data_IF_274284062899
#
_entry.id   IF_274284062899
#
_cell.length_a   1.000
_cell.length_b   1.000
_cell.length_c   1.000
_cell.angle_alpha   90.00
_cell.angle_beta   90.00
_cell.angle_gamma   90.00
#
_symmetry.space_group_name_H-M   'P 1'
#
loop_
_entity.id
_entity.type
_entity.pdbx_description
1 polymer ?
#
# COMPACT_ATOMS: atom_id res chain seq x y z
N UNK A 1 -77.98 48.44 58.34
CA UNK A 1 -78.05 46.38 58.13
C UNK A 1 -79.14 46.47 57.24
N UNK A 2 -78.39 46.37 55.63
CA UNK A 2 -79.80 46.16 54.45
C UNK A 2 -78.39 45.47 53.77
N UNK A 3 -78.80 44.27 53.24
CA UNK A 3 -79.03 43.42 52.41
C UNK A 3 -77.99 42.99 51.39
N UNK A 4 -76.74 42.73 51.02
CA UNK A 4 -75.94 42.50 49.75
C UNK A 4 -76.74 41.80 49.00
N UNK A 5 -77.13 42.39 47.69
CA UNK A 5 -77.82 41.45 46.73
C UNK A 5 -76.86 41.65 45.58
N UNK A 6 -76.07 39.91 46.00
CA UNK A 6 -75.15 39.75 44.65
C UNK A 6 -76.10 39.54 43.34
N UNK A 7 -75.33 40.11 42.72
CA UNK A 7 -75.57 40.02 40.98
C UNK A 7 -75.95 38.59 40.83
N UNK A 8 -76.41 37.49 39.81
CA UNK A 8 -76.09 36.28 39.48
C UNK A 8 -74.92 36.34 38.70
N UNK A 9 -74.20 35.58 39.56
CA UNK A 9 -72.45 35.14 38.34
C UNK A 9 -72.96 34.11 37.57
N UNK A 10 -72.45 34.61 36.56
CA UNK A 10 -72.66 33.82 35.22
C UNK A 10 -71.86 32.70 35.49
N UNK A 11 -72.60 31.46 34.92
CA UNK A 11 -72.01 29.95 34.81
C UNK A 11 -71.03 29.84 34.13
N UNK A 12 -69.96 29.55 35.46
CA UNK A 12 -68.90 29.17 34.57
C UNK A 12 -68.65 28.50 33.45
N UNK A 13 -68.20 29.16 32.67
CA UNK A 13 -68.08 28.14 31.24
C UNK A 13 -69.17 28.92 29.81
N UNK A 14 -69.80 29.79 30.40
CA UNK A 14 -70.63 30.53 29.13
C UNK A 14 -69.71 31.31 28.11
N UNK A 15 -68.66 31.91 28.62
CA UNK A 15 -67.81 32.23 28.07
C UNK A 15 -67.18 31.35 26.93
N UNK A 16 -66.68 30.64 27.63
CA UNK A 16 -66.07 29.62 26.67
C UNK A 16 -66.90 28.88 25.33
N UNK A 17 -68.01 28.77 25.85
CA UNK A 17 -68.57 28.00 24.43
C UNK A 17 -68.92 28.96 23.56
N UNK A 18 -69.16 30.78 23.85
CA UNK A 18 -69.02 31.56 22.73
C UNK A 18 -67.89 31.30 21.92
N UNK A 19 -66.76 31.88 22.50
CA UNK A 19 -65.21 31.60 22.05
C UNK A 19 -65.42 30.00 21.16
N UNK A 20 -65.80 28.65 21.43
CA UNK A 20 -65.58 27.95 20.78
C UNK A 20 -66.32 28.20 19.12
N UNK A 21 -67.58 28.81 19.98
CA UNK A 21 -68.29 29.07 18.75
C UNK A 21 -67.65 30.44 17.88
N UNK A 22 -67.06 31.01 18.36
CA UNK A 22 -66.36 32.00 16.95
C UNK A 22 -65.28 31.20 16.48
N UNK A 23 -64.45 30.69 16.89
CA UNK A 23 -63.25 29.31 16.46
C UNK A 23 -63.66 28.92 15.60
N UNK A 24 -64.58 27.70 15.90
CA UNK A 24 -65.85 27.15 14.77
C UNK A 24 -65.95 28.08 13.20
N UNK A 25 -66.95 29.17 13.93
CA UNK A 25 -67.37 29.76 12.53
C UNK A 25 -65.92 30.56 11.47
N UNK A 26 -64.96 30.66 12.60
CA UNK A 26 -63.71 31.26 11.90
C UNK A 26 -63.06 29.99 11.14
N UNK A 27 -63.02 29.21 11.38
CA UNK A 27 -62.20 27.89 10.96
C UNK A 27 -63.05 27.42 10.28
N UNK A 28 -64.40 27.83 9.73
CA UNK A 28 -65.49 27.45 8.78
C UNK A 28 -65.36 28.22 7.59
N UNK A 29 -65.17 29.78 7.65
CA UNK A 29 -65.15 30.39 6.86
C UNK A 29 -63.64 30.48 6.07
N UNK A 30 -62.29 30.19 6.99
CA UNK A 30 -61.00 29.60 6.84
C UNK A 30 -60.98 28.54 5.40
N UNK A 31 -62.20 27.61 6.04
CA UNK A 31 -62.25 26.38 5.07
C UNK A 31 -62.79 26.99 3.45
N UNK A 32 -64.02 27.76 3.71
CA UNK A 32 -64.52 28.08 2.27
C UNK A 32 -63.33 29.22 1.35
N UNK A 33 -62.96 29.34 1.85
CA UNK A 33 -61.79 30.43 1.32
C UNK A 33 -60.33 29.73 0.66
N UNK A 34 -60.06 28.87 1.59
CA UNK A 34 -59.49 27.48 0.70
C UNK A 34 -60.00 26.74 -0.08
N UNK A 35 -61.17 26.44 0.26
CA UNK A 35 -61.93 26.00 -0.52
C UNK A 35 -61.81 26.29 -2.44
N UNK A 36 -62.41 27.76 -2.24
CA UNK A 36 -62.60 28.81 -3.01
C UNK A 36 -61.70 29.21 -3.99
N UNK A 37 -60.16 29.47 -3.36
CA UNK A 37 -58.80 29.56 -3.69
C UNK A 37 -58.68 28.39 -4.79
N UNK A 38 -58.17 26.93 -4.47
CA UNK A 38 -58.23 25.71 -4.80
C UNK A 38 -58.98 25.33 -5.90
N UNK A 39 -60.06 25.69 -5.86
CA UNK A 39 -61.09 25.64 -7.01
C UNK A 39 -60.77 26.77 -8.27
N UNK A 40 -60.43 28.19 -7.77
CA UNK A 40 -59.78 28.91 -8.79
C UNK A 40 -58.48 28.47 -9.55
N UNK A 41 -57.45 27.74 -8.58
CA UNK A 41 -56.43 27.03 -8.87
C UNK A 41 -56.65 25.95 -9.90
N UNK A 42 -57.32 25.27 -9.75
CA UNK A 42 -58.03 24.08 -10.69
C UNK A 42 -58.52 24.78 -12.13
N UNK A 43 -59.16 25.97 -11.75
CA UNK A 43 -59.68 26.45 -13.08
C UNK A 43 -58.93 27.44 -14.30
N UNK A 44 -58.07 27.64 -13.93
CA UNK A 44 -56.79 28.25 -14.48
C UNK A 44 -55.89 27.57 -14.86
N UNK A 45 -56.30 25.49 -14.48
CA UNK A 45 -55.59 24.86 -15.05
C UNK A 45 -54.02 24.09 -14.04
N UNK A 46 -53.62 25.03 -13.46
CA UNK A 46 -52.70 25.04 -12.16
C UNK A 46 -53.10 24.29 -11.22
N UNK A 47 -54.24 23.23 -11.36
CA UNK A 47 -54.44 22.37 -9.49
C UNK A 47 -53.91 21.31 -9.92
N UNK A 48 -53.73 20.87 -11.34
CA UNK A 48 -53.14 19.71 -11.58
C UNK A 48 -51.32 19.95 -12.09
N UNK A 49 -50.39 19.20 -11.43
CA UNK A 49 -49.47 19.62 -12.04
C UNK A 49 -48.03 18.90 -13.32
N UNK A 50 -49.24 18.28 -13.60
CA UNK A 50 -48.85 18.19 -14.98
C UNK A 50 -49.57 19.06 -16.02
N UNK A 51 -50.36 19.78 -15.56
CA UNK A 51 -50.41 20.82 -16.46
C UNK A 51 -50.05 21.66 -16.19
N UNK A 52 -49.51 22.41 -15.26
CA UNK A 52 -48.23 22.96 -14.50
C UNK A 52 -46.91 22.62 -15.61
N UNK A 53 -46.71 21.35 -15.46
CA UNK A 53 -45.37 21.04 -16.22
C UNK A 53 -45.45 20.97 -17.42
N UNK A 54 -46.55 20.66 -17.98
CA UNK A 54 -46.52 20.91 -19.82
C UNK A 54 -46.60 22.20 -20.04
N UNK A 55 -47.12 22.83 -19.20
CA UNK A 55 -47.26 24.98 -19.66
C UNK A 55 -45.48 24.86 -19.51
N UNK A 56 -44.97 24.53 -18.55
CA UNK A 56 -43.51 25.10 -18.37
C UNK A 56 -42.55 24.08 -19.81
N UNK A 57 -43.32 23.22 -19.60
CA UNK A 57 -42.63 22.54 -20.94
C UNK A 57 -42.28 22.97 -22.32
N UNK A 58 -43.54 23.39 -23.04
CA UNK A 58 -43.73 23.89 -23.70
C UNK A 58 -43.22 25.31 -23.77
N UNK A 59 -43.54 26.00 -23.11
CA UNK A 59 -43.13 27.57 -23.20
C UNK A 59 -41.11 27.72 -23.00
N UNK A 60 -40.73 27.21 -21.99
CA UNK A 60 -39.40 27.24 -21.54
C UNK A 60 -38.46 25.83 -21.99
N UNK A 61 -39.05 24.45 -21.87
CA UNK A 61 -37.91 23.39 -22.35
C UNK A 61 -38.15 23.34 -23.98
N UNK A 62 -39.31 23.17 -24.32
CA UNK A 62 -39.24 23.09 -25.88
C UNK A 62 -38.73 24.04 -27.07
N UNK A 63 -38.92 25.27 -26.86
CA UNK A 63 -38.23 25.93 -27.84
C UNK A 63 -36.74 26.42 -27.46
N UNK A 64 -35.99 25.72 -26.38
CA UNK A 64 -34.43 25.72 -25.88
C UNK A 64 -34.20 24.65 -25.99
N UNK A 65 -34.56 23.65 -26.38
CA UNK A 65 -34.04 22.20 -26.39
C UNK A 65 -32.89 21.80 -27.36
N UNK A 66 -32.93 22.67 -28.66
CA UNK A 66 -32.15 22.44 -29.75
C UNK A 66 -30.89 23.10 -29.20
N UNK A 67 -31.18 24.28 -28.14
CA UNK A 67 -29.78 25.09 -28.08
C UNK A 67 -29.18 24.10 -26.65
N UNK A 68 -29.64 23.94 -25.87
CA UNK A 68 -28.98 22.68 -25.15
C UNK A 68 -28.31 21.54 -25.52
N UNK A 69 -28.85 20.91 -26.57
CA UNK A 69 -28.58 19.90 -27.23
C UNK A 69 -26.93 19.98 -28.14
N UNK A 70 -27.03 21.20 -28.48
CA UNK A 70 -25.50 21.94 -29.03
C UNK A 70 -24.54 22.47 -28.11
N UNK A 71 -25.21 23.00 -26.74
CA UNK A 71 -23.88 22.55 -25.92
C UNK A 71 -23.54 21.52 -25.24
N UNK A 72 -24.55 20.77 -24.89
CA UNK A 72 -24.20 19.73 -24.53
C UNK A 72 -22.89 18.69 -25.73
N UNK A 73 -22.88 18.80 -26.65
CA UNK A 73 -22.67 18.33 -27.65
C UNK A 73 -20.76 18.87 -27.92
N UNK A 74 -20.71 20.19 -27.93
CA UNK A 74 -19.75 21.46 -27.57
C UNK A 74 -18.85 20.94 -26.64
N UNK A 75 -19.78 20.92 -25.03
CA UNK A 75 -19.24 20.24 -24.12
C UNK A 75 -18.64 18.80 -24.10
N UNK A 76 -19.10 17.99 -24.52
CA UNK A 76 -18.75 16.45 -25.06
C UNK A 76 -17.25 16.42 -26.26
N UNK A 77 -17.67 16.88 -26.86
CA UNK A 77 -16.21 17.33 -27.41
C UNK A 77 -15.21 17.64 -27.05
N UNK A 78 -15.45 19.17 -26.06
CA UNK A 78 -14.52 19.64 -25.01
C UNK A 78 -13.56 18.68 -24.29
N UNK A 79 -14.83 17.43 -23.67
CA UNK A 79 -14.13 16.50 -22.44
C UNK A 79 -13.25 15.68 -23.46
N UNK A 80 -14.05 15.47 -24.46
CA UNK A 80 -12.76 14.35 -25.61
C UNK A 80 -11.38 14.72 -25.26
N UNK A 81 -11.68 16.03 -26.06
CA UNK A 81 -10.10 16.62 -25.95
C UNK A 81 -9.37 16.72 -25.18
N UNK A 82 -9.85 17.22 -24.07
CA UNK A 82 -9.35 17.02 -22.40
C UNK A 82 -8.57 15.46 -21.78
N UNK A 83 -9.60 14.39 -22.39
CA UNK A 83 -8.81 13.53 -22.44
C UNK A 83 -7.95 12.92 -22.54
N UNK A 84 -7.85 13.24 -24.04
CA UNK A 84 -6.61 13.29 -25.00
C UNK A 84 -5.25 13.45 -24.65
N UNK A 85 -5.71 15.02 -24.02
CA UNK A 85 -4.61 15.96 -23.59
C UNK A 85 -3.81 15.20 -22.63
N UNK A 86 -4.55 15.42 -21.47
CA UNK A 86 -4.75 14.58 -20.43
C UNK A 86 -3.72 13.14 -20.28
N UNK A 87 -4.23 12.05 -21.33
CA UNK A 87 -3.53 10.76 -21.35
C UNK A 87 -2.78 11.02 -22.04
N UNK A 88 -2.48 12.13 -22.87
CA UNK A 88 -0.80 12.04 -23.42
C UNK A 88 0.20 13.15 -22.82
N UNK A 89 -0.20 13.69 -22.00
CA UNK A 89 0.89 14.30 -20.44
C UNK A 89 0.93 13.43 -19.54
N UNK A 90 0.17 12.55 -19.50
CA UNK A 90 0.52 11.38 -18.49
C UNK A 90 1.17 10.48 -18.92
N UNK A 91 1.20 9.95 -20.18
CA UNK A 91 2.17 9.06 -21.18
C UNK A 91 3.75 9.64 -21.00
N UNK A 92 3.49 11.72 -21.43
CA UNK A 92 4.78 11.93 -21.62
C UNK A 92 5.84 12.32 -20.16
N UNK A 93 4.97 12.36 -19.06
CA UNK A 93 5.63 12.22 -17.56
C UNK A 93 6.28 11.02 -17.10
N UNK A 94 5.20 9.80 -17.64
CA UNK A 94 5.63 8.51 -17.15
C UNK A 94 6.82 7.90 -17.85
N UNK A 95 7.02 8.41 -19.28
CA UNK A 95 8.35 8.11 -20.05
C UNK A 95 9.43 9.00 -19.22
N UNK A 96 9.50 9.87 -18.83
CA UNK A 96 10.19 10.91 -18.53
C UNK A 96 10.81 10.06 -16.62
N UNK A 97 9.85 9.96 -16.26
CA UNK A 97 9.89 8.75 -14.44
C UNK A 97 10.22 7.20 -15.25
N UNK A 98 10.56 7.17 -16.04
CA UNK A 98 10.81 6.02 -16.32
C UNK A 98 12.30 6.28 -16.75
N UNK A 99 12.88 6.94 -17.11
CA UNK A 99 14.18 7.35 -18.05
C UNK A 99 14.86 8.14 -16.73
N UNK A 100 14.49 8.81 -15.98
CA UNK A 100 15.04 9.57 -14.85
C UNK A 100 15.39 8.70 -13.79
N UNK A 101 14.40 7.50 -13.12
CA UNK A 101 14.25 6.47 -11.99
C UNK A 101 14.37 5.48 -12.03
N UNK A 102 14.14 4.75 -13.60
CA UNK A 102 14.00 3.03 -13.87
C UNK A 102 12.48 3.63 -13.47
N UNK A 103 11.79 2.07 -13.92
CA UNK A 103 11.14 1.98 -13.26
C UNK A 103 10.44 0.95 -11.63
N UNK A 104 10.50 1.58 -10.91
CA UNK A 104 11.10 1.37 -9.68
C UNK A 104 11.00 -0.80 -9.16
N UNK A 105 9.94 -0.89 -10.10
CA UNK A 105 9.02 -2.03 -10.05
C UNK A 105 10.45 -3.04 -10.90
N UNK A 106 11.08 -2.82 -11.93
CA UNK A 106 12.25 -3.33 -12.85
C UNK A 106 13.37 -3.38 -11.99
N UNK A 107 13.97 -2.26 -11.15
CA UNK A 107 15.02 -2.27 -10.54
C UNK A 107 15.37 -2.77 -9.48
N UNK A 108 13.93 -3.36 -8.95
CA UNK A 108 13.87 -4.28 -7.20
C UNK A 108 13.51 -6.02 -7.87
N UNK A 109 12.96 -5.92 -9.22
CA UNK A 109 13.14 -7.06 -9.52
C UNK A 109 14.74 -7.98 -9.90
N UNK A 110 15.97 -6.50 -10.40
CA UNK A 110 16.91 -6.98 -11.44
C UNK A 110 17.44 -6.87 -10.01
N UNK A 111 17.92 -6.40 -8.74
CA UNK A 111 18.77 -6.42 -7.84
C UNK A 111 18.16 -7.49 -6.90
N UNK A 112 16.70 -8.27 -6.98
CA UNK A 112 16.42 -9.50 -6.16
C UNK A 112 17.05 -10.74 -7.01
N UNK A 113 16.70 -10.66 -8.45
CA UNK A 113 17.84 -11.47 -9.44
C UNK A 113 18.63 -11.45 -9.20
N UNK A 114 19.82 -10.35 -9.05
CA UNK A 114 20.96 -10.14 -8.55
C UNK A 114 21.47 -11.00 -7.33
N UNK A 115 20.88 -10.16 -6.33
CA UNK A 115 20.97 -11.46 -5.01
C UNK A 115 20.72 -12.72 -5.58
N UNK A 116 19.58 -13.62 -5.44
CA UNK A 116 19.16 -14.88 -5.96
C UNK A 116 20.00 -15.63 -6.96
N UNK A 117 20.93 -14.95 -8.12
CA UNK A 117 21.75 -15.58 -8.54
C UNK A 117 23.36 -15.54 -8.01
N UNK A 118 23.34 -14.66 -7.25
CA UNK A 118 24.71 -14.56 -6.10
C UNK A 118 24.37 -15.69 -5.34
N UNK A 119 23.33 -15.86 -4.39
CA UNK A 119 23.16 -16.41 -3.59
C UNK A 119 23.45 -18.17 -4.35
N UNK A 120 22.81 -18.28 -5.52
CA UNK A 120 22.85 -19.72 -6.18
C UNK A 120 23.99 -19.67 -6.65
N UNK A 121 25.18 -18.92 -6.91
CA UNK A 121 26.68 -19.12 -6.87
C UNK A 121 27.56 -19.56 -6.14
N UNK A 122 26.97 -19.46 -5.36
CA UNK A 122 27.41 -19.54 -3.59
C UNK A 122 26.99 -20.72 -3.33
N UNK A 123 26.35 -21.19 -3.58
CA UNK A 123 25.37 -22.66 -3.30
C UNK A 123 26.32 -23.78 -4.24
N UNK A 124 26.35 -22.87 -5.54
CA UNK A 124 27.17 -23.91 -6.43
C UNK A 124 28.35 -24.43 -6.12
N UNK A 125 29.08 -23.20 -5.32
CA UNK A 125 30.25 -23.13 -5.09
C UNK A 125 30.80 -23.63 -3.75
N UNK A 126 29.54 -23.88 -2.54
CA UNK A 126 29.77 -25.15 -1.66
C UNK A 126 29.08 -26.46 -2.12
N UNK A 127 28.23 -26.82 -2.86
CA UNK A 127 28.85 -28.18 -3.13
C UNK A 127 29.83 -28.52 -3.57
N UNK A 128 30.44 -27.81 -4.40
CA UNK A 128 32.04 -28.07 -4.92
C UNK A 128 33.53 -28.44 -3.71
N UNK A 129 33.06 -27.65 -2.83
CA UNK A 129 33.69 -27.61 -1.42
C UNK A 129 33.70 -29.05 -0.21
N UNK A 130 32.45 -29.20 -0.70
CA UNK A 130 31.57 -30.88 -0.28
C UNK A 130 32.45 -31.59 -0.64
N UNK A 131 32.11 -31.70 -2.27
CA UNK A 131 32.45 -33.02 -3.04
C UNK A 131 34.15 -33.21 -3.06
N UNK A 132 34.96 -32.08 -2.96
CA UNK A 132 36.19 -32.06 -2.85
C UNK A 132 36.54 -32.90 -1.32
N UNK A 133 36.05 -32.16 -0.34
CA UNK A 133 35.95 -32.65 1.33
C UNK A 133 35.63 -33.96 1.33
N UNK A 134 34.92 -34.79 0.30
CA UNK A 134 34.62 -36.12 0.12
C UNK A 134 34.97 -36.74 -0.33
N UNK A 135 36.35 -36.65 -1.02
CA UNK A 135 37.46 -37.35 -1.96
C UNK A 135 38.19 -38.03 -0.96
N UNK A 136 39.11 -38.85 -1.94
CA UNK A 136 40.10 -39.85 -1.37
C UNK A 136 41.74 -38.92 -1.22
N UNK A 137 41.79 -37.92 -1.41
CA UNK A 137 42.85 -37.16 -2.17
C UNK A 137 42.82 -35.84 -1.43
N UNK A 138 44.26 -35.80 -0.52
CA UNK A 138 44.65 -34.27 0.12
C UNK A 138 45.09 -33.48 -0.51
N UNK A 139 45.18 -33.38 -1.88
CA UNK A 139 45.44 -32.25 -2.90
C UNK A 139 43.60 -31.84 -2.46
N UNK A 140 42.71 -32.25 -2.65
CA UNK A 140 41.80 -31.94 -3.10
C UNK A 140 40.83 -31.81 -1.44
N UNK A 141 41.46 -32.22 -0.63
CA UNK A 141 41.05 -31.87 0.62
C UNK A 141 41.38 -30.09 0.76
N UNK A 142 42.78 -30.26 0.90
CA UNK A 142 43.11 -28.53 0.88
C UNK A 142 42.64 -27.42 -0.07
N UNK A 143 42.11 -28.19 -1.28
CA UNK A 143 41.54 -26.67 -2.31
C UNK A 143 40.04 -26.98 -1.76
N UNK A 144 39.24 -27.73 -1.16
CA UNK A 144 37.93 -27.22 -0.37
C UNK A 144 38.39 -26.86 1.06
N UNK A 145 38.94 -26.48 1.41
CA UNK A 145 39.56 -25.64 2.51
C UNK A 145 39.80 -24.26 2.35
N UNK A 146 40.46 -24.14 1.25
CA UNK A 146 41.09 -22.67 0.38
C UNK A 146 40.08 -21.90 -0.37
N UNK A 147 38.85 -23.24 -0.66
CA UNK A 147 37.69 -22.48 -1.09
C UNK A 147 36.78 -22.30 -0.40
N UNK A 148 36.35 -22.97 0.68
CA UNK A 148 35.86 -22.72 1.87
C UNK A 148 35.86 -21.21 2.59
N UNK A 149 37.24 -21.20 2.96
CA UNK A 149 37.65 -19.61 3.38
C UNK A 149 37.81 -18.50 1.96
N UNK A 150 37.52 -18.59 0.73
CA UNK A 150 37.26 -17.73 0.44
C UNK A 150 35.74 -17.18 -0.02
N UNK A 151 35.26 -18.30 0.06
CA UNK A 151 33.44 -18.08 0.59
C UNK A 151 32.98 -17.45 1.93
N UNK A 152 34.08 -17.78 2.63
CA UNK A 152 33.71 -16.83 4.11
C UNK A 152 34.57 -15.69 3.53
N UNK A 153 35.48 -15.01 2.91
CA UNK A 153 35.62 -13.47 2.44
C UNK A 153 34.49 -12.83 1.70
N UNK A 154 34.28 -13.57 0.66
CA UNK A 154 33.07 -13.03 -0.03
C UNK A 154 31.98 -12.97 0.55
N UNK A 155 31.38 -13.76 2.04
CA UNK A 155 30.21 -13.70 2.88
C UNK A 155 30.56 -12.27 3.78
N UNK A 156 31.31 -12.61 4.47
CA UNK A 156 31.88 -11.48 5.58
C UNK A 156 32.05 -9.99 4.85
N UNK A 157 32.14 -9.87 3.18
CA UNK A 157 32.16 -8.62 2.11
C UNK A 157 30.82 -8.33 2.16
N UNK A 158 30.14 -9.12 1.71
CA UNK A 158 28.97 -8.82 1.69
C UNK A 158 27.94 -8.78 2.89
N UNK A 159 28.38 -8.81 3.81
CA UNK A 159 28.07 -8.38 5.32
C UNK A 159 28.18 -7.04 5.70
N UNK A 160 29.37 -6.36 4.91
CA UNK A 160 29.77 -5.60 4.96
C UNK A 160 31.10 -4.98 5.78
N UNK A 161 31.53 -5.99 6.40
CA UNK A 161 32.98 -6.28 6.62
C UNK A 161 33.95 -5.75 5.89
N UNK A 162 34.91 -4.66 6.52
CA UNK A 162 36.04 -4.10 5.76
C UNK A 162 37.14 -4.35 6.23
N UNK A 163 38.25 -5.08 5.22
CA UNK A 163 39.37 -5.55 5.59
C UNK A 163 40.27 -6.23 4.43
N UNK A 164 41.78 -6.34 4.71
CA UNK A 164 42.40 -6.51 3.79
C UNK A 164 42.27 -8.42 2.85
N UNK A 165 42.25 -8.83 4.59
CA UNK A 165 42.30 -10.38 4.41
C UNK A 165 40.98 -10.97 5.55
N UNK A 166 40.70 -11.71 5.50
CA UNK A 166 39.30 -12.44 6.32
C UNK A 166 40.50 -12.50 8.25
N UNK A 167 41.06 -12.69 8.18
CA UNK A 167 41.91 -12.27 9.32
C UNK A 167 41.88 -11.03 9.91
N UNK A 168 41.69 -9.72 9.28
CA UNK A 168 41.27 -8.69 9.50
C UNK A 168 40.43 -8.55 9.99
N UNK A 169 39.32 -8.51 8.82
CA UNK A 169 37.79 -8.20 8.91
C UNK A 169 37.30 -9.57 10.34
N UNK A 170 37.87 -10.34 10.87
CA UNK A 170 37.37 -10.87 11.47
C UNK A 170 38.09 -10.31 13.16
N UNK A 171 38.74 -9.34 13.47
CA UNK A 171 39.34 -8.59 14.41
C UNK A 171 38.21 -7.04 14.39
N UNK A 172 37.65 -6.93 13.47
CA UNK A 172 36.82 -5.73 13.57
C UNK A 172 35.08 -6.02 13.78
N UNK A 173 35.15 -7.30 13.53
CA UNK A 173 33.22 -7.91 14.13
C UNK A 173 33.74 -7.78 15.84
N UNK A 174 31.98 -7.00 16.01
CA UNK A 174 31.99 -6.59 17.52
C UNK A 174 31.29 -7.89 17.81
N UNK A 175 31.85 -7.77 19.60
CA UNK A 175 30.59 -8.53 20.45
C UNK A 175 29.60 -8.54 20.57
N UNK A 176 28.48 -9.59 20.04
CA UNK A 176 27.50 -9.91 19.33
C UNK A 176 27.14 -9.20 17.84
N UNK A 177 28.02 -9.20 17.10
CA UNK A 177 27.41 -9.21 15.33
C UNK A 177 27.90 -10.65 14.59
N UNK A 178 28.54 -11.67 15.37
CA UNK A 178 28.33 -12.52 14.65
C UNK A 178 28.38 -14.10 15.99
N UNK A 179 27.79 -14.88 16.20
CA UNK A 179 27.66 -15.46 17.20
C UNK A 179 29.00 -16.39 16.93
N UNK A 180 29.17 -17.16 15.67
CA UNK A 180 30.23 -17.91 15.37
C UNK A 180 31.88 -17.44 15.65
N UNK A 181 32.20 -16.49 16.06
CA UNK A 181 33.06 -15.56 15.67
C UNK A 181 34.63 -16.52 16.00
N UNK A 182 34.53 -17.12 16.79
CA UNK A 182 35.42 -17.97 17.77
C UNK A 182 35.43 -19.29 16.52
N UNK A 183 34.61 -19.77 15.83
CA UNK A 183 34.27 -21.23 14.69
C UNK A 183 35.08 -20.02 13.38
N UNK A 184 34.60 -19.22 13.32
CA UNK A 184 35.54 -18.30 12.13
C UNK A 184 36.97 -18.40 11.96
N UNK A 185 37.60 -17.96 13.07
CA UNK A 185 38.66 -18.20 13.73
C UNK A 185 39.35 -19.16 13.32
N UNK A 186 39.16 -20.47 14.38
CA UNK A 186 39.32 -21.62 14.30
C UNK A 186 39.48 -22.46 12.59
N UNK A 187 38.85 -22.11 12.18
CA UNK A 187 38.54 -22.66 10.79
C UNK A 187 39.45 -21.66 9.82
N UNK A 188 39.50 -20.27 9.75
CA UNK A 188 40.65 -19.37 9.15
C UNK A 188 42.06 -19.54 9.36
N UNK A 189 42.51 -20.40 10.72
CA UNK A 189 43.49 -20.60 11.32
C UNK A 189 44.31 -21.66 10.61
N UNK A 190 43.40 -22.90 10.29
CA UNK A 190 43.60 -24.30 9.88
C UNK A 190 44.39 -23.80 8.18
N UNK A 191 42.63 -22.94 7.64
CA UNK A 191 43.43 -22.57 6.42
C UNK A 191 44.92 -21.87 5.81
N UNK A 192 45.39 -21.07 7.47
CA UNK A 192 46.25 -20.15 7.39
C UNK A 192 47.65 -21.24 7.61
N UNK A 193 47.27 -22.30 8.47
CA UNK A 193 48.43 -23.27 8.05
C UNK A 193 48.63 -23.87 6.91
N UNK A 194 48.24 -24.49 6.55
CA UNK A 194 48.20 -24.89 4.79
C UNK A 194 48.70 -23.86 4.24
N UNK A 195 48.52 -22.67 3.91
CA UNK A 195 48.91 -21.72 2.95
C UNK A 195 50.88 -21.27 3.95
N UNK A 196 50.49 -21.45 4.85
CA UNK A 196 52.28 -21.49 5.08
C UNK A 196 53.25 -22.96 5.44
N UNK A 197 52.39 -23.66 5.29
CA UNK A 197 53.25 -24.58 5.32
C UNK A 197 52.91 -25.80 4.21
N UNK A 198 52.58 -25.46 3.69
CA UNK A 198 52.21 -25.61 2.23
C UNK A 198 51.69 -27.44 1.87
N UNK A 199 52.96 -28.71 1.24
CA UNK A 199 52.65 -29.63 1.25
C UNK A 199 52.83 -30.55 2.54
N UNK A 200 53.95 -29.47 3.17
CA UNK A 200 54.07 -30.44 4.58
C UNK A 200 53.02 -30.69 5.29
N UNK A 201 52.01 -30.11 5.59
CA UNK A 201 50.99 -30.22 6.32
C UNK A 201 50.08 -31.53 5.75
N UNK A 202 50.68 -32.40 7.08
CA UNK A 202 49.09 -33.45 6.56
C UNK A 202 48.05 -33.24 7.20
N UNK A 203 47.25 -33.71 5.68
CA UNK A 203 46.13 -33.25 6.08
C UNK A 203 44.85 -34.70 6.27
N UNK A 204 44.61 -34.89 7.41
CA UNK A 204 43.36 -36.40 7.24
C UNK A 204 42.28 -36.11 6.72
N UNK A 205 41.53 -37.24 6.40
CA UNK A 205 39.76 -37.04 6.11
C UNK A 205 39.38 -36.41 7.16
N UNK A 206 39.14 -36.49 8.16
CA UNK A 206 38.60 -36.62 9.62
C UNK A 206 38.79 -35.15 9.70
N UNK A 207 39.85 -34.23 9.86
CA UNK A 207 40.17 -33.19 10.36
C UNK A 207 39.83 -32.22 8.77
N UNK A 208 40.30 -32.51 8.14
CA UNK A 208 39.42 -31.89 6.47
C UNK A 208 37.62 -31.77 6.88
N UNK A 209 37.35 -32.76 7.23
CA UNK A 209 35.70 -32.70 7.29
C UNK A 209 35.59 -31.72 8.68
N UNK A 210 36.24 -31.99 10.00
CA UNK A 210 35.45 -31.65 10.94
C UNK A 210 36.17 -30.00 10.74
N UNK A 211 36.80 -29.24 9.72
CA UNK A 211 37.16 -27.95 9.10
C UNK A 211 35.89 -27.72 8.20
N UNK A 212 35.68 -28.14 7.33
CA UNK A 212 34.46 -28.06 6.17
C UNK A 212 33.35 -27.76 7.50
N UNK A 213 32.84 -28.35 8.38
CA UNK A 213 31.75 -27.96 9.39
C UNK A 213 31.65 -26.79 10.20
N UNK A 214 33.16 -26.57 9.91
CA UNK A 214 33.38 -25.26 10.91
C UNK A 214 32.62 -23.86 10.10
N UNK A 215 33.51 -24.10 8.43
CA UNK A 215 33.12 -22.98 7.89
C UNK A 215 31.32 -23.20 7.62
N UNK A 216 30.50 -24.06 7.78
CA UNK A 216 30.18 -24.57 7.02
C UNK A 216 28.57 -23.78 8.00
N UNK A 217 28.71 -23.63 9.70
CA UNK A 217 28.28 -22.95 10.16
C UNK A 217 28.20 -21.77 9.94
N UNK A 218 29.60 -21.45 10.10
CA UNK A 218 29.71 -19.63 9.96
C UNK A 218 28.62 -19.31 9.15
N UNK A 219 29.24 -19.86 7.13
CA UNK A 219 28.68 -19.37 5.81
C UNK A 219 26.84 -19.52 5.77
N UNK A 220 26.05 -20.33 6.76
CA UNK A 220 24.89 -20.65 7.15
C UNK A 220 24.58 -19.37 8.16
N UNK A 221 24.81 -18.82 9.16
CA UNK A 221 25.07 -17.75 9.55
C UNK A 221 25.01 -16.58 8.99
N UNK A 222 25.90 -16.76 7.76
CA UNK A 222 26.63 -15.09 7.31
C UNK A 222 25.07 -15.33 6.06
N UNK A 223 24.20 -16.66 5.80
CA UNK A 223 23.27 -16.84 5.23
C UNK A 223 23.93 -16.70 3.48
N UNK A 224 24.97 -17.03 3.36
CA UNK A 224 25.69 -17.58 2.28
C UNK A 224 25.72 -18.64 1.40
N UNK A 225 24.99 -19.84 2.74
CA UNK A 225 24.31 -20.76 2.13
C UNK A 225 22.77 -21.42 2.75
#
# INVERSE_FOLDING_TARGET
MAEDKKKPVAPIGTNLKEEIIFLLAGLFILALIVNQITNYIYSIGWGNFSNVWNYLYHSYFYPWWSVWKVIAVALSAGLVVWILYSYRQLNLLAETEKKNYGSSEDSLLDEFMEEVSSKKKLEDKWDRVLAHSYSDHASDWRLAIMEADIMLDEALRAKGFVGESVGEMLKLVKEGDMQNIETAWEAHKVRNRIAHSGGDFELNERETRRVITLFEAVLKELGAI
#
